data_IF_494164359406
#
_entry.id   IF_494164359406
#
_cell.length_a   1.000
_cell.length_b   1.000
_cell.length_c   1.000
_cell.angle_alpha   90.00
_cell.angle_beta   90.00
_cell.angle_gamma   90.00
#
_symmetry.space_group_name_H-M   'P 1'
#
loop_
_entity.id
_entity.type
_entity.pdbx_description
1 polymer ?
#
# COMPACT_ATOMS: atom_id res chain seq x y z
N UNK A 1 29.89 31.14 -3.56
CA UNK A 1 28.61 31.65 -4.84
C UNK A 1 27.57 30.29 -3.91
N UNK A 2 26.58 31.08 -3.13
CA UNK A 2 24.96 30.23 -2.06
C UNK A 2 24.67 30.43 -4.21
N UNK A 3 24.11 29.19 -4.21
CA UNK A 3 23.07 28.44 -5.57
C UNK A 3 21.68 28.96 -4.79
N UNK A 4 20.65 29.61 -6.02
CA UNK A 4 19.28 29.87 -5.51
C UNK A 4 18.71 28.36 -5.24
N UNK A 5 17.93 28.87 -4.58
CA UNK A 5 16.76 26.87 -4.50
C UNK A 5 16.15 26.78 -5.50
N UNK A 6 16.21 27.78 -6.55
CA UNK A 6 15.45 27.37 -7.93
C UNK A 6 15.91 26.48 -8.57
N UNK A 7 17.26 26.79 -8.73
CA UNK A 7 18.54 26.42 -9.65
C UNK A 7 18.61 25.23 -8.97
N UNK A 8 18.71 24.73 -7.50
CA UNK A 8 19.01 23.49 -7.20
C UNK A 8 17.98 22.79 -7.23
N UNK A 9 16.32 23.13 -7.55
CA UNK A 9 15.02 22.61 -7.94
C UNK A 9 15.41 22.45 -9.29
N UNK A 10 15.42 23.06 -10.36
CA UNK A 10 15.93 22.78 -11.96
C UNK A 10 17.16 21.73 -11.83
N UNK A 11 18.22 21.70 -11.12
CA UNK A 11 19.37 20.35 -11.23
C UNK A 11 18.50 19.32 -10.89
N UNK A 12 17.65 19.04 -9.86
CA UNK A 12 16.78 18.02 -9.21
C UNK A 12 15.99 17.36 -10.50
N UNK A 13 15.27 18.47 -11.75
CA UNK A 13 14.84 18.20 -12.74
C UNK A 13 13.61 18.42 -12.12
N UNK A 14 13.10 18.93 -10.86
CA UNK A 14 11.75 19.52 -10.61
C UNK A 14 11.41 20.76 -11.44
N UNK A 15 10.20 21.26 -12.17
CA UNK A 15 9.62 22.28 -12.80
C UNK A 15 9.15 22.98 -11.56
N UNK A 16 8.73 24.67 -12.08
CA UNK A 16 7.76 25.36 -11.30
C UNK A 16 6.34 25.59 -11.99
N UNK A 17 5.20 25.56 -11.80
CA UNK A 17 4.17 24.74 -12.28
C UNK A 17 3.96 26.51 -12.63
N UNK A 18 4.29 27.81 -12.42
CA UNK A 18 4.21 29.15 -13.25
C UNK A 18 4.25 28.99 -14.75
N UNK A 19 5.46 28.36 -14.96
CA UNK A 19 6.06 27.65 -16.01
C UNK A 19 5.57 26.90 -16.81
N UNK A 20 4.59 26.03 -16.59
CA UNK A 20 3.46 25.28 -17.31
C UNK A 20 2.90 25.90 -18.58
N UNK A 21 3.39 25.67 -19.78
CA UNK A 21 2.19 26.16 -20.93
C UNK A 21 1.43 25.33 -21.14
N UNK A 22 1.48 23.59 -21.13
CA UNK A 22 0.26 22.78 -21.11
C UNK A 22 -0.56 23.18 -20.17
N UNK A 23 -1.90 23.04 -21.01
CA UNK A 23 -2.99 22.54 -20.05
C UNK A 23 -2.75 21.76 -18.54
N UNK A 24 -3.44 22.16 -17.92
CA UNK A 24 -2.92 20.71 -16.12
C UNK A 24 -4.31 20.92 -15.31
N UNK A 25 -4.46 19.75 -14.71
CA UNK A 25 -5.88 19.99 -13.66
C UNK A 25 -5.38 20.61 -12.42
N UNK A 26 -6.16 21.91 -12.21
CA UNK A 26 -5.97 22.69 -11.11
C UNK A 26 -7.05 22.88 -10.31
N UNK A 27 -7.80 22.21 -10.11
CA UNK A 27 -9.00 22.60 -9.32
C UNK A 27 -9.58 23.82 -9.67
N UNK A 28 -9.64 24.94 -10.52
CA UNK A 28 -9.62 26.40 -10.29
C UNK A 28 -8.61 27.45 -9.67
N UNK A 29 -7.40 26.41 -8.95
CA UNK A 29 -6.60 27.14 -8.22
C UNK A 29 -5.35 27.62 -9.70
N UNK A 30 -5.05 28.34 -9.88
CA UNK A 30 -4.15 28.67 -11.06
C UNK A 30 -2.62 28.26 -10.02
N UNK A 31 -1.91 28.04 -10.99
CA UNK A 31 -0.45 27.85 -10.26
C UNK A 31 -0.24 26.86 -9.39
N UNK A 32 -1.34 25.93 -9.25
CA UNK A 32 -1.40 24.48 -8.42
C UNK A 32 -1.70 23.05 -9.57
N UNK A 33 -1.00 21.95 -9.09
CA UNK A 33 -1.35 21.27 -9.85
C UNK A 33 -2.26 20.09 -9.11
N UNK A 34 -3.06 19.45 -9.55
CA UNK A 34 -3.96 18.35 -8.97
C UNK A 34 -4.44 17.14 -9.67
N UNK A 35 -4.19 16.06 -9.09
CA UNK A 35 -4.82 14.69 -9.58
C UNK A 35 -5.77 14.27 -8.69
N UNK A 36 -7.12 13.50 -9.39
CA UNK A 36 -7.80 13.02 -8.60
C UNK A 36 -8.11 13.51 -7.17
N UNK A 37 -8.49 15.12 -7.14
CA UNK A 37 -8.42 15.71 -6.19
C UNK A 37 -7.36 15.60 -5.14
N UNK A 38 -5.96 15.21 -5.38
CA UNK A 38 -4.80 15.30 -4.54
C UNK A 38 -3.82 15.98 -4.74
N UNK A 39 -3.42 17.19 -4.19
CA UNK A 39 -2.71 18.44 -4.91
C UNK A 39 -1.21 17.30 -4.99
N UNK A 40 -0.63 17.90 -6.08
CA UNK A 40 0.80 17.24 -6.16
C UNK A 40 2.29 18.40 -7.00
N UNK A 41 1.72 19.23 -6.90
CA UNK A 41 2.68 20.11 -6.61
C UNK A 41 3.25 20.36 -5.05
N UNK A 42 4.20 20.68 -5.06
CA UNK A 42 4.93 21.09 -3.60
C UNK A 42 5.52 22.19 -3.33
N UNK A 43 4.71 23.59 -2.85
CA UNK A 43 5.02 24.88 -2.93
C UNK A 43 5.20 25.28 -4.20
N UNK A 44 4.58 25.15 -5.25
CA UNK A 44 4.08 25.38 -6.86
C UNK A 44 5.18 24.76 -7.62
N UNK A 45 6.21 23.88 -7.22
CA UNK A 45 6.99 22.82 -7.86
C UNK A 45 6.40 21.43 -8.02
N UNK A 46 6.67 21.16 -9.40
CA UNK A 46 6.72 19.90 -9.52
C UNK A 46 7.75 19.00 -9.29
N UNK A 47 7.53 17.62 -8.62
CA UNK A 47 8.92 17.10 -8.60
C UNK A 47 9.24 16.16 -9.74
N UNK A 48 10.56 16.29 -9.34
CA UNK A 48 11.06 15.12 -10.78
C UNK A 48 10.29 14.03 -11.35
N UNK A 49 9.99 13.23 -10.48
CA UNK A 49 8.91 12.05 -11.30
C UNK A 49 7.95 12.42 -11.65
N UNK A 50 7.32 13.15 -11.59
CA UNK A 50 5.89 13.77 -12.29
C UNK A 50 6.39 14.56 -13.50
N UNK A 51 7.50 15.24 -13.67
CA UNK A 51 7.76 16.14 -14.50
C UNK A 51 8.31 14.94 -15.65
N UNK A 52 8.94 13.84 -15.18
CA UNK A 52 9.16 12.84 -15.92
C UNK A 52 8.20 12.25 -16.72
N UNK A 53 7.33 11.57 -15.91
CA UNK A 53 6.64 10.46 -16.49
C UNK A 53 4.71 11.29 -16.73
N UNK A 54 4.90 12.62 -16.53
CA UNK A 54 3.38 12.98 -16.38
C UNK A 54 2.78 13.39 -17.65
N UNK A 55 3.94 13.84 -18.16
CA UNK A 55 3.48 14.54 -19.52
C UNK A 55 3.27 16.40 -19.60
N UNK A 56 3.18 16.77 -18.31
CA UNK A 56 3.35 18.40 -18.27
C UNK A 56 4.24 19.37 -19.06
N UNK A 57 5.36 18.65 -19.77
CA UNK A 57 6.04 19.60 -20.37
C UNK A 57 5.72 18.64 -22.21
N UNK A 58 5.72 19.98 -23.29
CA UNK A 58 5.90 19.44 -24.71
C UNK A 58 6.73 18.85 -24.72
N UNK A 59 7.34 18.47 -25.89
CA UNK A 59 8.61 17.77 -26.03
C UNK A 59 9.59 18.85 -26.39
N UNK A 60 9.46 20.15 -27.30
CA UNK A 60 9.93 20.95 -26.95
C UNK A 60 10.57 21.77 -25.91
N UNK A 61 10.30 21.20 -24.58
CA UNK A 61 9.69 22.23 -23.44
C UNK A 61 11.04 21.16 -22.60
N UNK A 62 11.06 20.30 -23.00
CA UNK A 62 11.92 18.80 -22.32
C UNK A 62 13.14 18.67 -22.74
N UNK A 63 13.07 19.02 -23.89
CA UNK A 63 14.95 18.68 -24.94
C UNK A 63 15.35 20.98 -24.37
N UNK A 64 14.37 21.40 -24.71
CA UNK A 64 14.91 23.18 -24.11
C UNK A 64 15.99 23.16 -22.34
N UNK A 65 15.28 22.75 -21.93
CA UNK A 65 15.37 22.51 -19.78
C UNK A 65 16.23 21.15 -19.81
N UNK A 66 16.26 20.41 -20.80
CA UNK A 66 16.98 19.38 -20.72
C UNK A 66 16.74 17.81 -19.68
N UNK A 67 15.54 17.81 -19.57
CA UNK A 67 14.89 17.08 -19.08
C UNK A 67 14.38 15.33 -19.76
N UNK A 68 14.67 14.39 -19.22
CA UNK A 68 15.21 13.78 -17.73
C UNK A 68 16.60 14.62 -17.55
N UNK A 69 16.73 14.93 -16.59
CA UNK A 69 17.93 15.39 -15.78
C UNK A 69 18.79 14.05 -15.40
N UNK A 70 19.88 14.04 -15.55
CA UNK A 70 20.81 13.13 -15.42
C UNK A 70 21.18 12.93 -13.36
N UNK A 71 20.96 11.81 -13.31
CA UNK A 71 20.84 11.46 -11.54
C UNK A 71 22.30 12.33 -10.89
N UNK A 72 22.00 12.89 -10.05
CA UNK A 72 23.29 13.83 -9.29
C UNK A 72 24.09 12.66 -8.66
N UNK A 73 25.30 13.07 -8.08
CA UNK A 73 26.71 12.37 -7.35
C UNK A 73 25.46 12.18 -6.27
N UNK A 74 26.02 10.85 -5.22
CA UNK A 74 25.35 10.69 -4.15
C UNK A 74 25.74 11.99 -2.51
N UNK A 75 27.32 12.44 -3.11
CA UNK A 75 27.45 13.16 -2.17
C UNK A 75 26.74 14.81 -2.27
N UNK A 76 26.44 14.72 -3.63
CA UNK A 76 25.16 15.78 -4.30
C UNK A 76 23.99 15.79 -3.46
N UNK A 77 23.32 14.87 -3.56
CA UNK A 77 22.15 14.66 -2.76
C UNK A 77 22.10 14.37 -1.25
N UNK A 78 23.07 13.98 -0.82
CA UNK A 78 22.81 14.32 0.81
C UNK A 78 23.15 15.92 1.24
N UNK A 79 23.95 16.41 0.44
CA UNK A 79 24.77 18.14 0.49
C UNK A 79 23.24 18.64 0.20
N UNK A 80 22.07 18.17 -0.57
CA UNK A 80 20.96 18.41 -0.29
C UNK A 80 19.50 18.88 0.84
N UNK A 81 20.18 17.34 1.32
CA UNK A 81 19.48 17.27 2.70
C UNK A 81 19.76 18.39 3.78
N UNK A 82 19.60 19.10 3.83
CA UNK A 82 19.97 20.69 4.64
C UNK A 82 19.01 20.91 5.40
N UNK A 83 19.19 19.74 6.58
CA UNK A 83 18.08 19.83 7.56
C UNK A 83 17.99 21.15 8.48
N UNK A 84 19.14 21.17 9.15
CA UNK A 84 19.54 22.92 9.57
C UNK A 84 19.38 23.50 9.27
N UNK A 85 19.64 24.14 8.36
CA UNK A 85 19.10 25.17 7.52
C UNK A 85 17.61 25.45 7.38
N UNK A 86 17.14 24.39 6.80
CA UNK A 86 15.44 24.63 6.96
C UNK A 86 15.10 24.77 8.00
N UNK A 87 15.44 23.84 9.77
CA UNK A 87 15.08 23.97 11.08
C UNK A 87 14.83 25.57 11.33
N UNK A 88 16.09 26.17 10.73
CA UNK A 88 16.61 27.79 11.26
C UNK A 88 15.62 28.63 10.38
N UNK A 89 15.37 28.16 8.95
CA UNK A 89 14.28 29.12 7.81
C UNK A 89 13.01 28.93 7.95
N UNK A 90 12.79 27.58 7.76
CA UNK A 90 11.49 27.18 7.07
C UNK A 90 11.45 27.50 6.14
N UNK A 91 11.92 27.82 5.35
CA UNK A 91 11.55 28.20 3.62
C UNK A 91 11.40 27.02 3.02
N UNK A 92 10.34 27.84 2.35
CA UNK A 92 9.44 26.30 2.02
C UNK A 92 9.88 25.44 0.52
N UNK A 93 10.88 26.42 0.02
CA UNK A 93 11.98 25.65 -1.41
C UNK A 93 13.00 25.40 -0.94
N UNK A 94 13.56 25.18 -0.02
CA UNK A 94 14.44 24.50 0.93
C UNK A 94 13.92 23.30 1.50
N UNK A 95 12.39 23.19 1.89
CA UNK A 95 11.89 21.97 2.20
C UNK A 95 11.14 21.04 0.69
N UNK A 96 10.94 21.41 0.20
CA UNK A 96 11.06 21.15 -1.46
C UNK A 96 12.03 20.18 -1.86
N UNK A 97 13.13 20.91 -1.78
CA UNK A 97 14.52 20.19 -2.35
C UNK A 97 14.85 19.21 -1.64
N UNK A 98 14.67 19.53 -0.03
CA UNK A 98 15.29 18.48 0.99
C UNK A 98 13.63 16.99 0.53
N UNK A 99 12.58 17.12 0.38
CA UNK A 99 11.45 15.85 -0.59
C UNK A 99 12.04 16.11 -1.64
N UNK A 100 11.67 16.56 -2.50
CA UNK A 100 12.33 16.17 -4.14
C UNK A 100 14.01 15.22 -3.86
N UNK A 101 14.54 15.66 -3.38
CA UNK A 101 15.90 14.73 -3.12
C UNK A 101 15.77 13.24 -2.20
N UNK A 102 14.75 13.36 -1.53
CA UNK A 102 14.27 12.02 -1.07
C UNK A 102 13.74 10.85 -1.83
N UNK A 103 12.87 11.70 -2.65
CA UNK A 103 12.14 11.25 -3.68
C UNK A 103 13.00 10.52 -4.99
N UNK A 104 14.42 11.77 -5.31
CA UNK A 104 15.07 10.92 -6.14
C UNK A 104 16.05 10.21 -5.66
N UNK A 105 16.28 9.82 -4.58
CA UNK A 105 16.82 8.92 -3.83
C UNK A 105 16.56 7.52 -4.07
N UNK A 106 14.67 7.64 -3.80
CA UNK A 106 14.04 6.74 -3.60
C UNK A 106 13.66 5.60 -5.26
N UNK A 107 13.66 6.79 -5.91
CA UNK A 107 12.78 6.52 -7.04
C UNK A 107 13.86 6.19 -8.50
N UNK A 108 15.28 6.26 -8.18
CA UNK A 108 16.06 6.56 -8.65
C UNK A 108 17.26 5.06 -8.39
N UNK A 109 16.15 4.70 -7.35
CA UNK A 109 17.14 3.72 -6.35
C UNK A 109 18.31 3.91 -5.92
N UNK A 110 19.35 4.73 -5.99
CA UNK A 110 20.55 5.05 -5.88
C UNK A 110 21.14 4.35 -4.79
N UNK A 111 22.70 4.01 -4.58
CA UNK A 111 23.07 3.05 -3.65
C UNK A 111 23.22 4.01 -2.20
N UNK A 112 22.79 3.63 -0.87
CA UNK A 112 23.14 4.65 0.15
C UNK A 112 24.12 4.12 0.36
N UNK A 113 25.44 5.24 0.78
CA UNK A 113 26.27 4.71 1.17
C UNK A 113 26.23 4.79 2.76
N UNK A 114 25.45 5.72 3.40
CA UNK A 114 25.82 5.70 5.02
C UNK A 114 24.07 6.04 5.06
N UNK A 115 23.25 4.98 5.89
CA UNK A 115 22.19 5.29 6.47
C UNK A 115 22.05 6.45 7.19
N UNK A 116 22.83 7.30 8.13
CA UNK A 116 22.71 8.10 9.10
C UNK A 116 22.77 9.74 8.31
N UNK A 117 22.93 9.76 6.51
CA UNK A 117 23.29 10.67 5.81
C UNK A 117 21.55 10.95 5.38
N UNK A 118 20.82 9.64 5.47
CA UNK A 118 18.76 10.07 5.37
C UNK A 118 18.63 9.84 6.58
N UNK A 119 18.92 9.26 8.03
CA UNK A 119 18.26 9.78 8.97
C UNK A 119 18.04 10.54 9.89
N UNK A 120 19.27 11.68 9.47
CA UNK A 120 19.26 12.85 9.66
C UNK A 120 17.60 13.42 9.25
N UNK A 121 17.18 13.50 8.08
CA UNK A 121 16.02 14.09 8.16
C UNK A 121 14.77 13.54 9.02
N UNK A 122 14.75 12.30 9.47
CA UNK A 122 14.27 11.31 10.29
C UNK A 122 14.27 11.76 11.72
N UNK A 123 15.30 12.35 11.97
CA UNK A 123 15.51 13.13 13.87
C UNK A 123 15.52 14.35 13.53
N UNK A 124 15.25 15.05 12.64
CA UNK A 124 14.68 16.68 12.44
C UNK A 124 13.22 16.79 12.72
N UNK A 125 12.54 15.63 12.51
CA UNK A 125 10.52 15.72 12.45
C UNK A 125 10.31 17.03 12.01
N UNK A 126 10.59 16.97 10.58
CA UNK A 126 10.24 18.06 9.50
C UNK A 126 8.74 17.96 8.97
N UNK A 127 8.19 16.51 9.39
CA UNK A 127 7.16 15.74 8.36
C UNK A 127 7.53 14.88 7.36
N UNK A 128 9.04 14.63 7.11
CA UNK A 128 9.60 14.17 6.20
C UNK A 128 10.03 12.54 6.81
N UNK A 129 9.11 12.22 7.77
CA UNK A 129 9.97 10.87 8.26
C UNK A 129 9.64 9.43 7.50
N UNK A 130 8.49 9.77 7.71
CA UNK A 130 7.98 8.66 6.78
C UNK A 130 8.28 8.32 4.84
N UNK A 131 9.07 9.39 4.45
CA UNK A 131 9.69 9.32 3.57
C UNK A 131 11.14 9.00 3.68
N UNK A 132 11.68 9.54 4.70
CA UNK A 132 13.13 9.22 5.12
C UNK A 132 13.18 7.85 5.08
N UNK A 133 12.23 7.04 6.34
CA UNK A 133 12.09 5.95 6.11
C UNK A 133 12.34 4.61 5.20
N UNK A 134 10.90 4.99 4.22
CA UNK A 134 10.57 4.36 3.01
C UNK A 134 11.75 4.49 2.16
N UNK A 135 12.88 5.62 2.11
CA UNK A 135 14.09 5.80 1.31
C UNK A 135 14.73 4.84 1.32
N UNK A 136 14.65 4.41 2.85
CA UNK A 136 15.91 3.68 3.89
C UNK A 136 15.71 2.02 3.61
N UNK A 137 14.57 1.69 3.85
CA UNK A 137 14.03 0.71 3.56
C UNK A 137 14.86 -0.53 2.78
N UNK A 138 14.78 -1.50 2.96
CA UNK A 138 15.57 -2.28 2.14
C UNK A 138 16.89 -2.11 1.89
N UNK A 139 17.28 -0.89 2.19
CA UNK A 139 18.69 0.22 1.46
C UNK A 139 19.70 0.08 2.41
N UNK A 140 19.86 -0.15 3.64
CA UNK A 140 20.81 0.25 4.86
C UNK A 140 20.07 0.41 5.76
N UNK A 141 18.60 0.33 6.12
CA UNK A 141 18.01 0.71 7.68
C UNK A 141 18.06 -0.60 8.18
N UNK A 142 18.80 -0.83 9.16
CA UNK A 142 18.75 -1.99 10.02
C UNK A 142 18.09 -2.48 11.89
N UNK A 143 18.03 -3.48 11.74
CA UNK A 143 17.29 -3.91 13.09
C UNK A 143 17.47 -3.17 14.35
N UNK A 144 18.90 -3.09 14.31
CA UNK A 144 19.51 -2.23 15.49
C UNK A 144 19.16 -1.03 15.18
N UNK A 145 19.41 -0.57 14.39
CA UNK A 145 18.98 1.05 13.85
C UNK A 145 17.22 1.39 14.73
N UNK A 146 16.42 0.27 13.96
CA UNK A 146 14.86 0.68 14.06
C UNK A 146 15.00 0.41 15.90
N UNK A 147 15.62 -0.59 16.54
CA UNK A 147 15.39 -0.39 18.07
C UNK A 147 15.94 0.67 18.64
N UNK A 148 17.02 1.03 18.29
CA UNK A 148 17.51 2.38 18.90
C UNK A 148 16.60 3.73 18.54
N UNK A 149 16.09 3.77 17.41
CA UNK A 149 14.66 4.91 17.08
C UNK A 149 13.56 4.95 17.58
N UNK A 150 13.66 3.47 18.08
CA UNK A 150 12.24 3.45 18.92
C UNK A 150 12.71 3.42 20.33
N UNK A 151 13.50 2.73 20.78
CA UNK A 151 13.84 3.60 22.15
C UNK A 151 14.00 4.81 22.76
N UNK A 152 14.62 5.57 21.57
CA UNK A 152 14.56 7.36 21.40
C UNK A 152 13.38 8.04 21.25
N UNK A 153 12.24 7.42 20.31
CA UNK A 153 11.29 8.74 20.26
C UNK A 153 9.72 7.61 20.32
N UNK A 154 9.78 6.43 20.42
CA UNK A 154 8.34 5.68 20.89
C UNK A 154 7.86 5.98 19.74
N UNK A 155 8.22 6.33 18.41
CA UNK A 155 7.39 6.39 16.70
C UNK A 155 6.71 5.27 16.70
N UNK A 156 5.53 5.25 16.65
CA UNK A 156 4.60 3.95 16.17
C UNK A 156 4.79 3.75 14.69
N UNK A 157 5.28 4.79 13.77
CA UNK A 157 5.47 4.73 12.22
C UNK A 157 6.50 3.59 12.81
N UNK A 158 7.22 3.38 12.76
CA UNK A 158 9.03 2.56 13.20
C UNK A 158 8.34 1.11 12.77
N UNK A 159 7.00 0.45 13.33
CA UNK A 159 6.55 -0.81 12.94
C UNK A 159 6.30 -1.42 11.78
N UNK A 160 6.09 -0.14 10.95
CA UNK A 160 6.22 -0.40 9.18
C UNK A 160 7.35 -0.60 8.48
N UNK A 161 8.60 -0.68 9.47
CA UNK A 161 9.99 -0.72 8.55
C UNK A 161 10.60 -1.76 9.60
N UNK A 162 10.05 -2.31 10.49
CA UNK A 162 10.54 -3.72 10.84
C UNK A 162 11.52 -4.45 9.83
N UNK A 163 12.47 -4.96 10.07
CA UNK A 163 12.81 -6.12 9.32
C UNK A 163 12.86 -7.19 10.06
N UNK A 164 13.09 -8.72 9.73
CA UNK A 164 13.69 -9.87 10.67
C UNK A 164 15.25 -9.93 10.84
N UNK A 165 15.02 -10.32 12.11
CA UNK A 165 16.20 -10.77 13.12
C UNK A 165 16.91 -11.09 12.07
N UNK A 166 18.49 -10.82 11.76
CA UNK A 166 19.56 -11.64 11.00
C UNK A 166 20.84 -12.41 11.94
N UNK A 167 21.12 -13.34 11.68
CA UNK A 167 22.27 -14.14 12.38
C UNK A 167 23.01 -13.17 13.31
N UNK A 168 23.42 -13.18 14.43
CA UNK A 168 24.24 -12.40 15.26
C UNK A 168 23.29 -11.03 15.71
N UNK A 169 21.98 -10.55 15.81
CA UNK A 169 21.13 -9.93 16.31
C UNK A 169 20.04 -9.61 17.19
N UNK A 170 21.25 -10.65 18.20
CA UNK A 170 20.36 -11.29 19.36
C UNK A 170 19.86 -10.22 20.27
N UNK A 171 20.33 -9.09 20.33
CA UNK A 171 19.65 -8.07 20.95
C UNK A 171 18.41 -7.37 20.59
N UNK A 172 18.65 -7.30 19.11
CA UNK A 172 17.53 -6.76 18.46
C UNK A 172 16.26 -7.80 18.48
N UNK A 173 16.53 -9.01 18.43
CA UNK A 173 15.60 -9.49 18.60
C UNK A 173 14.89 -10.08 20.22
N UNK A 174 15.49 -10.12 21.32
CA UNK A 174 15.02 -9.83 22.56
C UNK A 174 13.99 -8.71 22.53
N UNK A 175 14.78 -7.44 21.67
CA UNK A 175 14.03 -6.41 21.88
C UNK A 175 12.28 -6.38 20.55
N UNK A 176 12.41 -7.44 19.86
CA UNK A 176 10.98 -7.79 19.59
C UNK A 176 9.98 -8.37 20.57
N UNK A 177 10.91 -9.21 21.02
CA UNK A 177 10.70 -10.32 22.02
C UNK A 177 9.50 -9.65 23.17
N UNK A 178 9.97 -8.14 23.41
CA UNK A 178 9.75 -7.77 25.10
C UNK A 178 8.47 -7.25 24.13
N UNK A 179 8.51 -6.49 23.03
CA UNK A 179 7.55 -5.85 22.61
C UNK A 179 6.36 -7.07 22.42
N UNK A 180 6.32 -8.29 22.04
CA UNK A 180 5.28 -8.89 22.30
C UNK A 180 4.39 -8.95 23.43
N UNK A 181 4.94 -8.73 24.60
CA UNK A 181 4.42 -8.60 25.95
C UNK A 181 4.13 -7.18 26.77
N UNK A 182 4.58 -6.31 25.68
CA UNK A 182 4.10 -4.88 25.82
C UNK A 182 2.81 -4.79 25.77
N UNK A 183 2.07 -3.88 26.88
CA UNK A 183 0.87 -3.39 26.80
C UNK A 183 0.52 -2.21 26.06
N UNK A 184 1.07 -1.53 26.08
CA UNK A 184 1.53 -0.10 25.53
C UNK A 184 1.12 -0.38 23.65
N UNK A 185 1.99 -1.40 23.54
CA UNK A 185 1.56 -1.86 22.11
C UNK A 185 0.49 -2.28 21.26
N UNK A 186 -0.68 -1.91 20.82
CA UNK A 186 -2.16 -2.25 19.78
C UNK A 186 -1.48 -3.46 18.78
N UNK A 187 -2.74 -4.62 18.51
CA UNK A 187 -2.74 -5.53 18.46
C UNK A 187 -2.29 -5.73 16.98
N UNK A 188 -2.46 -4.56 15.88
CA UNK A 188 -1.58 -4.08 14.44
C UNK A 188 -0.42 -4.35 14.24
N UNK A 189 0.21 -3.70 15.39
CA UNK A 189 1.96 -3.10 15.80
C UNK A 189 2.39 -4.47 16.00
N UNK A 190 1.64 -5.24 17.42
CA UNK A 190 2.36 -6.71 17.42
C UNK A 190 2.00 -7.91 16.66
N UNK A 191 1.03 -7.82 15.85
CA UNK A 191 1.38 -8.66 14.30
C UNK A 191 2.26 -8.08 13.96
N UNK A 192 2.88 -6.90 13.23
CA UNK A 192 3.93 -6.45 12.34
C UNK A 192 5.25 -7.19 13.15
N UNK A 193 5.59 -6.62 14.39
CA UNK A 193 6.44 -7.56 15.42
C UNK A 193 6.26 -9.00 15.20
N UNK A 194 5.57 -9.88 15.55
CA UNK A 194 5.24 -11.54 15.68
C UNK A 194 6.20 -11.80 14.04
N UNK A 195 5.01 -10.83 13.13
CA UNK A 195 5.50 -11.63 11.04
C UNK A 195 7.06 -11.52 11.10
N UNK A 196 7.69 -10.01 11.83
CA UNK A 196 8.99 -10.52 11.61
C UNK A 196 10.32 -11.48 12.57
N UNK A 197 9.63 -11.81 13.32
CA UNK A 197 10.36 -12.69 14.18
C UNK A 197 9.80 -14.15 13.68
N UNK A 198 8.65 -14.83 13.21
CA UNK A 198 8.39 -16.03 12.47
C UNK A 198 9.17 -15.89 10.59
N UNK A 199 9.23 -14.72 10.39
CA UNK A 199 10.09 -14.44 9.22
C UNK A 199 11.64 -14.72 9.63
N UNK A 200 12.06 -14.70 11.03
CA UNK A 200 13.12 -15.04 11.01
C UNK A 200 13.71 -16.51 11.57
N UNK A 201 12.92 -16.83 12.32
CA UNK A 201 12.79 -18.26 12.56
C UNK A 201 11.67 -19.22 12.94
N UNK A 202 10.43 -19.62 11.49
CA UNK A 202 9.68 -20.44 11.43
C UNK A 202 9.58 -21.30 12.57
N UNK A 203 10.64 -21.78 12.83
CA UNK A 203 10.31 -22.94 13.70
C UNK A 203 10.05 -22.63 15.35
N UNK A 204 10.63 -21.54 15.70
CA UNK A 204 10.32 -21.44 16.88
C UNK A 204 9.50 -20.72 17.28
N UNK A 205 8.87 -19.74 16.18
CA UNK A 205 7.76 -18.59 16.67
C UNK A 205 6.38 -19.37 15.85
N UNK A 206 6.10 -20.40 15.17
CA UNK A 206 5.41 -20.92 14.66
C UNK A 206 4.35 -20.95 15.70
N UNK A 207 4.32 -21.58 16.69
CA UNK A 207 3.38 -22.02 17.39
C UNK A 207 2.48 -20.50 18.39
N UNK A 208 3.68 -19.68 18.95
CA UNK A 208 3.16 -18.56 19.07
C UNK A 208 2.01 -17.53 18.06
N UNK A 209 2.86 -17.67 17.36
CA UNK A 209 2.22 -16.92 15.61
C UNK A 209 1.11 -16.95 15.37
N UNK A 210 1.00 -18.64 15.42
CA UNK A 210 -0.57 -19.09 15.13
C UNK A 210 -1.23 -18.60 15.90
N UNK A 211 -1.20 -19.27 17.85
CA UNK A 211 -2.03 -18.38 18.41
C UNK A 211 -2.07 -17.11 18.56
N UNK A 212 -1.26 -16.03 17.92
CA UNK A 212 -1.95 -14.85 18.19
C UNK A 212 -2.92 -14.65 17.22
N UNK A 213 -2.52 -15.06 16.00
CA UNK A 213 -3.22 -14.61 14.52
C UNK A 213 -4.64 -15.32 14.80
N UNK A 214 -5.08 -16.75 15.57
CA UNK A 214 -6.20 -16.83 15.57
C UNK A 214 -7.09 -16.01 16.76
N UNK A 215 -6.29 -15.78 17.76
CA UNK A 215 -7.08 -15.29 18.54
C UNK A 215 -7.16 -13.81 18.17
N UNK A 216 -6.44 -13.16 17.14
CA UNK A 216 -6.87 -11.52 17.11
C UNK A 216 -7.72 -11.30 15.87
N UNK A 217 -7.49 -12.03 14.51
CA UNK A 217 -8.31 -12.21 13.14
C UNK A 217 -9.39 -11.55 13.68
N UNK A 218 -10.18 -12.03 14.29
CA UNK A 218 -12.01 -11.29 14.66
C UNK A 218 -12.05 -10.09 15.38
N UNK A 219 -11.09 -9.51 15.92
CA UNK A 219 -10.77 -8.68 16.60
C UNK A 219 -10.86 -7.39 16.08
N UNK A 220 -10.42 -7.05 14.68
CA UNK A 220 -9.26 -6.08 14.11
C UNK A 220 -10.81 -5.55 13.10
N UNK A 221 -11.28 -4.33 13.47
CA UNK A 221 -11.87 -3.31 12.56
C UNK A 221 -11.37 -2.97 11.26
N UNK A 222 -10.73 -2.91 11.14
CA UNK A 222 -9.85 -2.70 9.40
C UNK A 222 -9.60 -4.20 8.60
N UNK A 223 -10.55 -4.11 7.43
CA UNK A 223 -10.48 -5.11 6.79
C UNK A 223 -9.14 -5.76 6.34
N UNK A 224 -8.14 -4.61 5.60
CA UNK A 224 -7.08 -4.92 5.22
C UNK A 224 -6.09 -5.24 6.19
N UNK A 225 -5.70 -4.82 7.49
CA UNK A 225 -5.20 -5.94 8.47
C UNK A 225 -5.61 -7.23 8.72
N UNK A 226 -7.30 -7.27 8.83
CA UNK A 226 -7.79 -8.64 9.01
C UNK A 226 -7.06 -9.91 7.75
N UNK A 227 -7.09 -8.59 6.60
CA UNK A 227 -6.94 -9.55 5.40
C UNK A 227 -5.70 -10.46 5.41
N UNK A 228 -4.58 -9.56 5.34
CA UNK A 228 -3.02 -9.85 5.87
C UNK A 228 -2.83 -11.01 7.08
N UNK A 229 -3.32 -10.60 8.04
CA UNK A 229 -3.46 -11.88 8.66
C UNK A 229 -3.93 -13.13 8.70
N UNK A 230 -5.44 -12.95 8.04
CA UNK A 230 -5.73 -14.19 7.43
C UNK A 230 -4.72 -15.07 5.89
N UNK A 231 -4.25 -14.21 5.67
CA UNK A 231 -3.30 -14.79 4.45
C UNK A 231 -1.89 -15.45 5.24
N UNK A 232 -1.21 -14.62 6.41
CA UNK A 232 -0.10 -15.30 7.18
C UNK A 232 -0.82 -16.73 8.11
N UNK A 233 -2.51 -16.71 8.22
CA UNK A 233 -3.12 -18.10 8.42
C UNK A 233 -3.12 -19.29 7.30
N UNK A 234 -3.44 -18.64 6.19
CA UNK A 234 -3.18 -19.15 4.64
C UNK A 234 -1.77 -19.92 4.30
N UNK A 235 -0.84 -19.28 5.10
CA UNK A 235 0.36 -19.73 4.87
C UNK A 235 1.01 -20.53 5.67
N UNK A 236 0.52 -20.62 7.28
CA UNK A 236 0.98 -21.58 7.97
C UNK A 236 -0.03 -23.02 7.49
N UNK A 237 -1.29 -22.97 7.11
CA UNK A 237 -1.95 -23.87 6.01
C UNK A 237 -2.33 -25.39 6.90
N UNK A 238 -1.99 -25.45 8.12
CA UNK A 238 -2.59 -26.34 9.00
C UNK A 238 -3.86 -26.34 8.95
N UNK A 239 -4.69 -27.35 9.62
CA UNK A 239 -5.97 -28.03 9.79
C UNK A 239 -6.99 -27.09 10.36
N UNK A 240 -6.66 -26.06 11.25
CA UNK A 240 -6.98 -25.49 11.92
C UNK A 240 -7.22 -23.64 11.35
N UNK A 241 -5.83 -23.46 10.61
CA UNK A 241 -5.65 -22.45 10.23
C UNK A 241 -6.47 -22.04 8.61
N UNK A 242 -6.49 -23.08 8.24
CA UNK A 242 -7.66 -23.61 7.15
C UNK A 242 -8.94 -23.43 7.07
N UNK A 243 -9.43 -24.08 8.53
CA UNK A 243 -10.70 -23.95 9.07
C UNK A 243 -11.28 -22.85 9.65
N UNK A 244 -10.30 -22.12 10.38
CA UNK A 244 -10.57 -20.11 10.53
C UNK A 244 -10.42 -19.18 9.34
N UNK A 245 -9.64 -19.77 8.04
CA UNK A 245 -9.84 -18.60 7.15
C UNK A 245 -10.79 -19.13 5.99
N UNK A 246 -11.44 -20.47 5.92
CA UNK A 246 -12.67 -21.04 5.40
C UNK A 246 -13.84 -20.54 6.37
N UNK A 247 -13.88 -20.49 7.02
CA UNK A 247 -15.04 -19.53 8.07
C UNK A 247 -14.75 -18.41 7.97
N UNK A 248 -13.88 -17.29 7.61
CA UNK A 248 -13.96 -16.03 6.95
C UNK A 248 -14.35 -15.37 5.76
N UNK A 249 -14.01 -16.96 4.65
CA UNK A 249 -14.39 -16.90 3.21
C UNK A 249 -15.68 -16.22 3.25
N UNK A 250 -16.89 -17.42 4.24
CA UNK A 250 -17.92 -17.37 4.15
C UNK A 250 -18.83 -16.46 5.48
N UNK A 251 -18.00 -15.64 6.13
CA UNK A 251 -18.79 -14.90 7.13
C UNK A 251 -17.98 -13.02 7.28
N UNK A 252 -16.90 -13.40 6.83
CA UNK A 252 -16.12 -12.24 7.26
C UNK A 252 -17.22 -10.92 6.50
N UNK A 253 -17.83 -9.96 7.26
CA UNK A 253 -18.79 -8.83 7.04
C UNK A 253 -18.49 -7.59 5.70
N UNK A 254 -17.23 -7.97 5.46
CA UNK A 254 -16.70 -6.97 4.32
C UNK A 254 -16.02 -7.64 2.65
N UNK A 255 -17.02 -7.45 1.94
CA UNK A 255 -16.69 -8.49 0.05
C UNK A 255 -14.95 -7.97 0.34
N UNK A 256 -14.60 -7.25 0.67
CA UNK A 256 -12.97 -6.90 0.20
C UNK A 256 -12.24 -7.85 0.90
N UNK A 257 -12.16 -8.10 2.14
CA UNK A 257 -11.57 -9.24 2.62
C UNK A 257 -11.92 -10.43 2.28
N UNK A 258 -12.94 -10.85 1.83
CA UNK A 258 -13.13 -12.03 1.47
C UNK A 258 -12.77 -12.09 -0.34
N UNK A 259 -12.78 -11.00 -1.36
CA UNK A 259 -12.29 -10.94 -2.43
C UNK A 259 -10.01 -11.10 -2.31
N UNK A 260 -9.76 -10.66 -1.11
CA UNK A 260 -8.28 -10.44 -0.99
C UNK A 260 -7.99 -11.70 -0.58
N UNK A 261 -9.09 -12.52 -0.44
CA UNK A 261 -8.43 -14.24 0.35
C UNK A 261 -8.68 -15.24 -1.19
N UNK A 262 -9.74 -14.87 -1.90
CA UNK A 262 -9.84 -15.56 -3.10
C UNK A 262 -8.51 -15.34 -4.27
N UNK A 263 -8.00 -13.57 -4.41
CA UNK A 263 -7.09 -13.50 -5.04
C UNK A 263 -6.01 -14.41 -4.34
N UNK A 264 -5.60 -13.99 -3.15
CA UNK A 264 -4.54 -15.08 -2.48
C UNK A 264 -4.51 -16.21 -2.76
N UNK A 265 -5.33 -17.07 -2.26
CA UNK A 265 -5.28 -18.54 -2.68
C UNK A 265 -5.21 -18.90 -4.24
N UNK A 266 -5.57 -18.42 -4.77
CA UNK A 266 -5.49 -18.10 -6.61
C UNK A 266 -3.78 -18.19 -7.25
N UNK A 267 -3.28 -16.64 -6.11
CA UNK A 267 -2.13 -16.40 -6.47
C UNK A 267 -0.63 -17.72 -5.81
N UNK A 268 -1.37 -17.79 -4.66
CA UNK A 268 -0.91 -19.53 -4.09
C UNK A 268 -1.04 -20.75 -4.23
N UNK A 269 -2.09 -20.97 -5.51
CA UNK A 269 -2.14 -22.35 -5.77
C UNK A 269 -2.72 -23.00 -4.45
N UNK A 270 -3.48 -22.47 -3.51
CA UNK A 270 -4.10 -22.82 -2.20
C UNK A 270 -5.56 -23.46 -2.40
N UNK A 271 -6.51 -23.24 -3.80
CA UNK A 271 -7.49 -23.37 -3.63
C UNK A 271 -8.26 -24.69 -3.66
N UNK A 272 -7.54 -25.55 -3.84
CA UNK A 272 -7.96 -27.20 -3.76
C UNK A 272 -8.20 -27.43 -2.19
N UNK A 273 -7.83 -26.49 -0.91
CA UNK A 273 -7.55 -27.03 0.19
C UNK A 273 -9.30 -26.11 0.95
N UNK A 274 -9.55 -24.89 0.09
CA UNK A 274 -10.73 -23.95 -0.04
C UNK A 274 -11.92 -24.90 -0.23
N UNK A 275 -11.95 -25.07 -1.48
CA UNK A 275 -12.62 -25.24 -2.14
C UNK A 275 -14.41 -26.01 -2.35
N UNK A 276 -14.46 -26.41 -0.75
CA UNK A 276 -15.70 -26.34 -0.27
C UNK A 276 -16.33 -25.07 0.18
N UNK A 277 -15.75 -24.31 0.57
CA UNK A 277 -15.85 -22.70 1.03
C UNK A 277 -16.29 -22.23 -0.04
N UNK A 278 -15.23 -22.73 -1.15
CA UNK A 278 -15.47 -21.87 -2.30
C UNK A 278 -17.17 -21.92 -3.08
N UNK A 279 -17.25 -23.21 -3.09
CA UNK A 279 -18.46 -23.66 -3.29
C UNK A 279 -19.39 -23.24 -2.63
N UNK A 280 -19.44 -23.41 -1.88
CA UNK A 280 -20.29 -22.76 -0.71
C UNK A 280 -21.02 -21.24 -0.76
N UNK A 281 -19.69 -20.67 -1.13
CA UNK A 281 -20.12 -18.88 -1.50
C UNK A 281 -20.44 -18.69 -2.70
N UNK A 282 -20.05 -19.77 -3.87
CA UNK A 282 -20.30 -19.76 -5.31
C UNK A 282 -22.02 -19.54 -5.23
N UNK A 283 -22.46 -20.91 -4.44
CA UNK A 283 -24.07 -20.81 -3.70
C UNK A 283 -24.65 -20.20 -3.50
N UNK A 284 -24.15 -18.98 -3.11
CA UNK A 284 -24.95 -17.93 -2.30
C UNK A 284 -24.92 -18.27 -0.88
N UNK A 285 -24.23 -19.30 -0.26
CA UNK A 285 -24.46 -20.10 0.86
C UNK A 285 -23.24 -19.42 2.11
N UNK A 286 -23.38 -18.03 2.08
CA UNK A 286 -22.66 -17.48 3.40
C UNK A 286 -23.57 -16.48 4.32
N UNK A 287 -22.62 -15.78 5.04
CA UNK A 287 -23.78 -14.72 5.55
C UNK A 287 -23.57 -13.50 4.50
N UNK A 288 -24.20 -12.50 5.25
CA UNK A 288 -24.19 -11.38 4.43
C UNK A 288 -23.02 -10.13 4.73
N UNK A 289 -22.95 -9.56 4.14
CA UNK A 289 -21.80 -8.65 3.82
C UNK A 289 -22.00 -7.28 3.00
N UNK A 290 -21.32 -6.43 3.15
CA UNK A 290 -20.71 -5.04 3.05
C UNK A 290 -19.82 -4.84 2.11
N UNK A 291 -20.42 -3.67 1.23
CA UNK A 291 -18.97 -3.39 0.10
C UNK A 291 -18.56 -1.78 1.25
N UNK A 292 -17.22 -2.26 1.61
CA UNK A 292 -16.67 -0.06 2.00
C UNK A 292 -16.53 -0.28 1.24
N UNK A 293 -17.18 1.14 1.16
CA UNK A 293 -16.76 2.61 0.04
C UNK A 293 -15.00 3.05 -0.45
N UNK A 294 -14.56 2.53 -2.01
CA UNK A 294 -13.48 2.68 -1.85
C UNK A 294 -13.27 3.69 -2.88
N UNK A 295 -12.87 5.19 -3.02
CA UNK A 295 -12.93 6.54 -3.73
C UNK A 295 -12.57 6.73 -5.25
N UNK A 296 -11.40 5.56 -5.38
CA UNK A 296 -11.10 4.79 -6.57
C UNK A 296 -11.25 3.96 -7.08
N UNK A 297 -12.29 2.95 -6.81
CA UNK A 297 -12.83 1.99 -7.13
C UNK A 297 -13.88 1.95 -8.10
N UNK A 298 -14.39 0.64 -8.96
CA UNK A 298 -15.73 0.74 -9.59
C UNK A 298 -16.98 1.16 -9.31
N UNK A 299 -18.08 1.37 -9.02
CA UNK A 299 -19.22 1.08 -8.54
C UNK A 299 -19.69 -0.10 -8.76
N UNK A 300 -19.40 -0.41 -7.94
CA UNK A 300 -20.10 -2.21 -7.26
C UNK A 300 -21.26 -2.36 -7.16
N UNK A 301 -21.86 -3.41 -8.06
CA UNK A 301 -23.55 -3.73 -8.88
C UNK A 301 -24.69 -3.36 -7.46
N UNK A 302 -23.93 -4.57 -6.90
CA UNK A 302 -24.52 -5.61 -5.41
C UNK A 302 -23.29 -6.42 -4.45
N UNK A 303 -23.26 -6.85 -3.26
CA UNK A 303 -22.26 -7.75 -2.76
C UNK A 303 -22.42 -8.73 -3.62
N UNK A 304 -23.34 -9.64 -3.46
CA UNK A 304 -23.07 -10.50 -4.11
C UNK A 304 -22.15 -11.00 -5.30
N UNK A 305 -22.55 -10.13 -6.22
CA UNK A 305 -21.98 -10.04 -7.45
C UNK A 305 -20.63 -9.54 -7.44
N UNK A 306 -20.12 -9.00 -6.48
CA UNK A 306 -18.71 -8.42 -6.49
C UNK A 306 -17.90 -9.91 -6.11
N UNK A 307 -18.08 -11.03 -5.68
CA UNK A 307 -17.11 -12.01 -5.53
C UNK A 307 -16.79 -12.58 -7.13
N UNK A 308 -17.89 -12.81 -7.89
CA UNK A 308 -18.00 -13.40 -8.97
C UNK A 308 -17.28 -13.91 -9.84
N UNK A 309 -16.35 -12.82 -10.36
CA UNK A 309 -14.86 -13.19 -10.84
C UNK A 309 -13.92 -13.73 -10.59
N UNK A 310 -13.55 -13.01 -9.05
CA UNK A 310 -12.61 -14.01 -8.61
C UNK A 310 -12.98 -15.44 -8.16
N UNK A 311 -13.89 -15.55 -7.86
CA UNK A 311 -14.73 -17.26 -7.96
C UNK A 311 -14.61 -17.72 -9.31
N UNK A 312 -14.86 -17.29 -10.07
CA UNK A 312 -14.96 -17.85 -11.59
C UNK A 312 -13.15 -18.27 -11.72
N UNK A 313 -12.39 -17.47 -11.75
CA UNK A 313 -10.72 -17.56 -11.52
C UNK A 313 -10.37 -18.23 -10.99
N UNK A 314 -10.61 -18.64 -9.86
CA UNK A 314 -10.75 -19.54 -8.93
C UNK A 314 -10.75 -21.11 -9.17
N UNK A 315 -12.46 -20.99 -9.55
CA UNK A 315 -13.17 -22.79 -10.15
C UNK A 315 -12.24 -23.19 -11.61
N UNK A 316 -12.33 -22.15 -12.60
CA UNK A 316 -11.31 -22.35 -13.88
C UNK A 316 -9.84 -22.88 -13.41
N UNK A 317 -9.04 -22.06 -12.44
CA UNK A 317 -7.77 -22.40 -12.43
C UNK A 317 -7.56 -24.26 -11.67
N UNK A 318 -8.94 -24.64 -11.24
CA UNK A 318 -8.80 -25.90 -10.43
C UNK A 318 -9.90 -26.94 -11.86
N UNK A 319 -10.21 -26.31 -12.34
CA UNK A 319 -10.53 -27.15 -13.31
C UNK A 319 -9.41 -27.19 -14.36
N UNK A 320 -8.39 -26.82 -14.59
CA UNK A 320 -7.79 -27.21 -15.38
C UNK A 320 -6.70 -28.12 -14.90
N UNK A 321 -6.80 -28.68 -13.73
CA UNK A 321 -5.74 -29.68 -13.36
C UNK A 321 -6.79 -31.39 -13.58
N UNK A 322 -5.16 -32.08 -14.46
CA UNK A 322 -5.29 -33.43 -15.14
C UNK A 322 -6.20 -34.27 -14.42
N UNK A 323 -6.62 -34.61 -12.75
CA UNK A 323 -6.91 -35.04 -12.07
C UNK A 323 -7.43 -34.95 -10.86
N UNK A 324 -8.98 -34.92 -11.16
CA UNK A 324 -9.70 -34.64 -10.68
C UNK A 324 -10.85 -35.64 -10.30
N UNK A 325 -11.63 -35.40 -8.87
CA UNK A 325 -12.54 -36.66 -8.78
C UNK A 325 -13.77 -36.32 -9.28
N UNK A 326 -14.45 -37.20 -9.41
CA UNK A 326 -16.11 -36.93 -10.28
C UNK A 326 -16.67 -36.14 -9.07
N UNK A 327 -16.57 -35.53 -7.72
CA UNK A 327 -17.14 -35.12 -6.34
C UNK A 327 -17.12 -34.20 -6.60
N UNK A 328 -15.17 -33.66 -6.59
CA UNK A 328 -14.55 -32.15 -7.01
C UNK A 328 -15.16 -31.67 -8.00
N UNK A 329 -15.40 -32.36 -9.45
CA UNK A 329 -16.07 -31.56 -11.02
C UNK A 329 -17.59 -31.39 -10.85
N UNK A 330 -18.35 -32.06 -10.11
CA UNK A 330 -19.74 -31.45 -9.73
C UNK A 330 -19.92 -30.74 -8.73
N UNK A 331 -19.06 -30.50 -7.92
CA UNK A 331 -19.07 -29.04 -7.00
C UNK A 331 -18.49 -27.52 -7.89
N UNK A 332 -17.13 -27.75 -8.85
CA UNK A 332 -17.03 -26.90 -9.67
C UNK A 332 -18.28 -26.12 -10.91
N UNK A 333 -18.85 -27.62 -11.42
CA UNK A 333 -19.79 -27.34 -12.54
C UNK A 333 -20.97 -26.76 -11.55
N UNK A 334 -21.30 -27.26 -10.25
CA UNK A 334 -22.33 -26.70 -9.83
C UNK A 334 -21.97 -24.89 -9.20
N UNK A 335 -20.98 -24.85 -9.33
CA UNK A 335 -20.80 -23.34 -8.52
C UNK A 335 -20.50 -22.56 -9.70
N UNK A 336 -19.85 -23.21 -11.14
CA UNK A 336 -19.69 -22.29 -12.36
C UNK A 336 -20.93 -21.74 -12.57
N UNK A 337 -22.33 -22.74 -12.82
CA UNK A 337 -23.73 -23.06 -12.88
C UNK A 337 -24.38 -21.84 -12.07
N UNK A 338 -23.65 -21.78 -10.86
CA UNK A 338 -24.89 -20.90 -9.85
C UNK A 338 -24.25 -19.01 -10.16
N UNK A 339 -23.19 -19.10 -10.77
CA UNK A 339 -22.58 -17.33 -11.04
C UNK A 339 -23.34 -17.44 -12.18
N UNK A 340 -23.29 -18.11 -13.31
CA UNK A 340 -23.88 -17.84 -14.25
C UNK A 340 -25.14 -17.38 -14.38
N UNK A 341 -26.50 -18.26 -13.41
CA UNK A 341 -27.52 -18.12 -13.24
C UNK A 341 -27.60 -16.60 -12.74
N UNK A 342 -27.02 -15.84 -11.83
CA UNK A 342 -26.92 -14.71 -11.08
C UNK A 342 -26.61 -13.78 -11.85
N UNK A 343 -25.50 -14.06 -13.43
CA UNK A 343 -25.40 -13.19 -14.04
C UNK A 343 -26.42 -13.02 -15.16
N UNK A 344 -26.88 -14.00 -15.37
CA UNK A 344 -28.15 -13.79 -16.19
C UNK A 344 -29.62 -13.18 -15.73
N UNK A 345 -29.31 -12.47 -14.68
CA UNK A 345 -30.71 -12.11 -13.79
C UNK A 345 -30.55 -10.41 -14.15
N UNK A 346 -31.81 -10.11 -14.93
CA UNK A 346 -31.62 -8.49 -15.13
C UNK A 346 -31.28 -7.47 -14.46
N UNK A 347 -30.65 -6.83 -14.51
CA UNK A 347 -30.33 -5.58 -13.40
C UNK A 347 -31.18 -4.76 -12.73
N UNK A 348 -31.40 -5.13 -11.29
CA UNK A 348 -32.52 -3.63 -10.67
C UNK A 348 -32.32 -2.44 -11.79
N UNK A 349 -33.18 -1.47 -11.77
CA UNK A 349 -32.88 -0.53 -12.51
C UNK A 349 -32.71 0.13 -11.28
N UNK A 350 -31.54 0.89 -11.04
CA UNK A 350 -31.26 1.95 -10.00
C UNK A 350 -31.71 3.24 -11.03
N UNK A 351 -32.68 4.15 -10.32
CA UNK A 351 -32.59 5.28 -11.54
C UNK A 351 -32.09 6.07 -11.53
N UNK A 352 -32.87 6.22 -13.62
CA UNK A 352 -32.04 8.02 -13.80
C UNK A 352 -30.53 8.11 -13.48
N UNK A 353 -29.59 7.12 -13.92
CA UNK A 353 -28.00 8.10 -14.33
C UNK A 353 -28.12 9.45 -14.83
N UNK A 354 -28.96 10.48 -15.03
CA UNK A 354 -28.92 11.80 -15.37
C UNK A 354 -27.78 11.65 -15.63
N UNK A 355 -27.03 12.25 -17.48
CA UNK A 355 -25.71 12.56 -17.81
C UNK A 355 -25.26 13.61 -17.31
N UNK A 356 -23.89 12.85 -16.88
CA UNK A 356 -22.87 13.54 -15.67
C UNK A 356 -22.56 14.88 -16.69
N UNK A 357 -22.73 15.11 -17.73
CA UNK A 357 -22.99 15.81 -18.12
C UNK A 357 -23.98 17.43 -19.03
N UNK A 358 -25.08 17.55 -17.71
CA UNK A 358 -25.55 18.35 -17.72
C UNK A 358 -24.98 19.65 -16.45
N UNK A 359 -25.36 20.98 -17.12
CA UNK A 359 -24.41 21.97 -16.59
C UNK A 359 -25.41 22.43 -15.61
N UNK A 360 -24.56 22.71 -14.29
CA UNK A 360 -25.07 23.54 -13.08
C UNK A 360 -25.24 25.22 -13.55
N UNK A 361 -26.31 25.34 -13.24
CA UNK A 361 -26.63 26.49 -13.63
C UNK A 361 -26.46 27.53 -12.50
N UNK A 362 -25.08 28.49 -12.98
CA UNK A 362 -25.04 29.49 -11.56
C UNK A 362 -26.21 29.57 -10.76
N UNK A 363 -26.51 29.82 -9.74
CA UNK A 363 -26.81 31.00 -9.40
C UNK A 363 -26.39 32.25 -9.34
N UNK A 364 -27.12 33.25 -9.98
CA UNK A 364 -27.24 34.53 -10.41
C UNK A 364 -27.26 34.83 -9.07
N UNK A 365 -26.06 35.63 -8.51
CA UNK A 365 -25.62 36.46 -7.34
C UNK A 365 -26.09 38.25 -7.49
N UNK A 366 -27.52 38.50 -6.56
CA UNK A 366 -28.32 39.69 -6.33
C UNK A 366 -27.11 40.48 -5.81
#
# INVERSE_FOLDING_TARGET
PTESYEAILYELGAFPVSKLTKPYWNNRDPGKVYSKGTRLDLHGWLPPDLVRRHSYLTESEMQSYGIPKPPLGYERYIALLDVETYQKTKDPLLFAIINFTLEELRDRKLKIKNPDDVLQVYHAKIGLDNLALRTLHNRGLTGPMLADLYRQYQDDLLFRFLVPPQAGQDDYRLFLERLLTDSKIKSEQRFEVYTRLYQSDQQLYRAGYKAFLLGNVKQLTDWFDRSLMYEALMEIGDQECVAAVNHALLNDPIAQTREFLLRKMLSQGKIMKHLDAIHLLALGKCAPFEIEFYPCGPPFQTAETVLDDSLRDCLIQVQKQKTLSKETELKIQQALQAIADREAQPEPIFGERGDRFEANPQPVKK
#
